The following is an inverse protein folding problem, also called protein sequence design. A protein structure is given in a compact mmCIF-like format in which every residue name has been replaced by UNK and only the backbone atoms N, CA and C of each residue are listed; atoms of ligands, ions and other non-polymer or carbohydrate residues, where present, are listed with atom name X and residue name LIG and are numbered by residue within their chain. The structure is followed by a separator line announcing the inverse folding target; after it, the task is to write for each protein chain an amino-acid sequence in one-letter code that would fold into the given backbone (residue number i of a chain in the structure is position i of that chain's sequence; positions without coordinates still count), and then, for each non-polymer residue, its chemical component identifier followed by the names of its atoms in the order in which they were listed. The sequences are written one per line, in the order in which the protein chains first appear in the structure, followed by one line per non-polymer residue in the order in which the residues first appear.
data_IF_140704098952
#
_entry.id   IF_140704098952
#
_cell.length_a   1.000
_cell.length_b   1.000
_cell.length_c   1.000
_cell.angle_alpha   90.00
_cell.angle_beta   90.00
_cell.angle_gamma   90.00
#
_symmetry.space_group_name_H-M   'P 1'
#
loop_
_entity.id
_entity.type
_entity.pdbx_description
1 polymer ?
#
# COMPACT_ATOMS: atom_id res chain seq x y z
N UNK A 1 18.16 -1.46 32.41
CA UNK A 1 16.82 -1.47 31.72
C UNK A 1 17.56 -1.69 30.06
N UNK A 2 17.07 -2.76 30.28
CA UNK A 2 17.59 -3.17 28.49
C UNK A 2 16.21 -2.58 27.50
N UNK A 3 16.72 -1.52 26.47
CA UNK A 3 16.30 -0.84 25.41
C UNK A 3 14.95 -2.16 24.97
N UNK A 4 14.02 -2.49 24.57
CA UNK A 4 13.52 -3.54 23.76
C UNK A 4 13.66 -3.22 22.20
N UNK A 5 15.07 -3.78 21.48
CA UNK A 5 15.26 -3.27 20.23
C UNK A 5 13.67 -4.29 19.67
N UNK A 6 12.79 -3.85 19.11
CA UNK A 6 12.18 -4.54 18.31
C UNK A 6 12.95 -5.38 17.06
N UNK A 7 12.86 -6.53 17.40
CA UNK A 7 13.51 -7.51 16.06
C UNK A 7 13.42 -6.82 14.54
N UNK A 8 14.32 -6.35 13.90
CA UNK A 8 14.05 -6.25 12.58
C UNK A 8 13.50 -7.33 11.82
N UNK A 9 12.26 -6.47 11.45
CA UNK A 9 11.59 -7.08 10.26
C UNK A 9 12.24 -7.77 9.21
N UNK A 10 11.43 -9.68 8.99
CA UNK A 10 12.04 -10.36 8.18
C UNK A 10 11.91 -9.25 6.65
N UNK A 11 13.00 -10.01 5.66
CA UNK A 11 13.26 -9.02 4.59
C UNK A 11 11.35 -9.06 3.70
N UNK A 12 11.02 -8.14 3.35
CA UNK A 12 9.99 -7.63 2.61
C UNK A 12 9.88 -7.82 1.60
N UNK A 13 9.32 -9.41 1.18
CA UNK A 13 9.14 -10.00 -0.17
C UNK A 13 8.29 -8.95 -1.03
N UNK A 14 7.09 -8.15 -0.64
CA UNK A 14 6.52 -7.21 -1.06
C UNK A 14 6.32 -6.32 -0.73
N UNK A 15 6.94 -5.52 -1.72
CA UNK A 15 6.80 -3.64 -1.37
C UNK A 15 5.76 -3.40 -2.16
N UNK A 16 4.89 -2.02 -1.25
CA UNK A 16 3.66 -1.51 -1.79
C UNK A 16 4.73 -0.11 -2.36
N UNK A 17 4.21 0.12 -3.33
CA UNK A 17 4.71 1.23 -3.74
C UNK A 17 3.90 2.39 -4.34
N UNK A 18 4.10 3.99 -3.72
CA UNK A 18 3.02 4.58 -3.85
C UNK A 18 3.77 5.91 -4.21
N UNK A 19 2.76 6.74 -5.13
CA UNK A 19 3.85 7.72 -6.09
C UNK A 19 4.16 8.88 -4.83
N UNK A 20 3.36 9.12 -4.12
CA UNK A 20 4.22 9.89 -2.80
C UNK A 20 3.15 9.98 -1.51
N UNK A 21 3.59 10.22 -0.29
CA UNK A 21 3.42 10.00 0.97
C UNK A 21 2.49 11.18 1.18
N UNK A 22 2.54 12.23 0.42
CA UNK A 22 1.40 13.54 0.57
C UNK A 22 0.64 13.88 -0.67
N UNK A 23 -0.29 13.14 -0.90
CA UNK A 23 -1.30 13.52 -2.11
C UNK A 23 -2.35 14.60 -1.77
N UNK A 24 -2.95 15.52 -2.88
CA UNK A 24 -3.64 16.41 -2.65
C UNK A 24 -5.15 15.60 -2.81
N UNK A 25 -5.99 15.90 -2.31
CA UNK A 25 -7.95 15.66 -2.18
C UNK A 25 -8.05 15.97 -4.26
N UNK A 26 -8.75 14.84 -4.76
CA UNK A 26 -9.48 14.86 -6.02
C UNK A 26 -8.34 14.17 -7.05
N UNK A 27 -6.33 14.46 -6.29
CA UNK A 27 -5.59 13.58 -7.08
C UNK A 27 -6.12 12.22 -7.76
N UNK A 28 -5.44 11.69 -8.82
CA UNK A 28 -5.86 10.27 -9.51
C UNK A 28 -3.88 9.56 -9.72
N UNK A 29 -4.21 8.65 -8.11
CA UNK A 29 -3.22 7.83 -7.78
C UNK A 29 -3.44 6.26 -8.06
N UNK A 30 -2.13 5.77 -8.17
CA UNK A 30 -1.96 4.36 -8.64
C UNK A 30 -1.25 3.71 -7.64
N UNK A 31 -1.28 3.04 -6.66
CA UNK A 31 -0.80 2.27 -5.93
C UNK A 31 -0.23 1.09 -6.23
N UNK A 32 0.91 0.68 -6.67
CA UNK A 32 1.81 -0.64 -7.13
C UNK A 32 2.36 -1.98 -6.14
N UNK A 33 1.73 -3.02 -6.09
CA UNK A 33 2.51 -3.67 -5.61
C UNK A 33 3.31 -4.89 -5.87
N UNK A 34 4.52 -4.99 -5.56
CA UNK A 34 6.15 -5.42 -6.04
C UNK A 34 6.24 -6.80 -5.14
N UNK A 35 6.59 -7.44 -6.32
CA UNK A 35 7.74 -8.76 -5.50
C UNK A 35 8.96 -7.73 -5.52
N UNK A 36 9.83 -8.15 -4.05
CA UNK A 36 11.09 -8.02 -4.37
C UNK A 36 12.20 -8.59 -5.25
N UNK A 37 13.16 -7.89 -5.73
CA UNK A 37 13.75 -7.90 -7.14
C UNK A 37 12.84 -8.24 -8.17
N UNK A 38 11.76 -8.07 -8.45
CA UNK A 38 10.85 -8.10 -9.72
C UNK A 38 10.59 -9.37 -9.40
N UNK A 39 10.58 -10.20 -8.68
CA UNK A 39 9.87 -11.84 -8.24
C UNK A 39 8.29 -11.46 -8.70
N UNK A 40 8.09 -12.51 -9.44
CA UNK A 40 6.58 -12.75 -9.78
C UNK A 40 5.70 -12.74 -9.06
N UNK A 41 4.75 -11.63 -8.67
CA UNK A 41 3.52 -12.05 -7.59
C UNK A 41 2.36 -12.03 -8.49
N UNK A 42 1.39 -13.05 -8.02
CA UNK A 42 0.21 -13.15 -8.36
C UNK A 42 -0.97 -13.08 -6.90
N UNK A 43 -2.68 -13.13 -7.59
CA UNK A 43 -3.60 -13.32 -6.43
C UNK A 43 -3.11 -11.87 -5.67
N UNK A 44 -2.99 -10.96 -5.86
CA UNK A 44 -2.52 -9.32 -5.50
C UNK A 44 -3.86 -9.09 -4.49
N UNK A 45 -3.83 -8.69 -3.31
CA UNK A 45 -4.69 -8.06 -2.23
C UNK A 45 -4.55 -6.79 -1.71
N UNK A 46 -5.64 -5.55 -1.69
CA UNK A 46 -4.62 -4.65 -0.76
C UNK A 46 -5.68 -4.22 0.08
N UNK A 47 -5.06 -3.66 1.20
CA UNK A 47 -5.54 -3.50 2.84
C UNK A 47 -5.27 -1.91 2.71
N UNK A 48 -6.43 -1.29 3.12
CA UNK A 48 -6.50 0.10 4.00
C UNK A 48 -7.27 -0.25 5.39
N UNK A 49 -6.41 0.47 6.42
CA UNK A 49 -6.74 0.62 7.68
C UNK A 49 -6.64 -0.72 7.69
N UNK A 50 -5.79 -2.16 7.52
CA UNK A 50 -5.82 -3.71 7.46
C UNK A 50 -7.51 -4.13 6.81
N UNK A 51 -8.75 -3.22 6.04
CA UNK A 51 -9.65 -4.26 6.00
C UNK A 51 -9.00 -4.12 4.04
N UNK A 52 -9.04 -5.10 3.59
CA UNK A 52 -8.94 -5.38 2.08
C UNK A 52 -10.25 -4.55 1.38
N UNK A 53 -9.51 -3.82 0.27
CA UNK A 53 -9.92 -3.24 -0.35
C UNK A 53 -10.89 -3.99 -1.80
N UNK A 54 -11.82 -4.64 -1.91
CA UNK A 54 -12.53 -5.42 -2.64
C UNK A 54 -12.88 -4.30 -4.18
N UNK A 55 -11.79 -4.58 -4.94
CA UNK A 55 -12.35 -4.30 -6.14
C UNK A 55 -10.99 -3.67 -7.04
N UNK A 56 -9.66 -4.20 -6.32
CA UNK A 56 -8.69 -4.33 -7.18
C UNK A 56 -8.77 -5.32 -8.42
N UNK A 57 -8.82 -4.69 -9.90
CA UNK A 57 -9.19 -5.44 -10.75
C UNK A 57 -7.93 -5.67 -11.33
N UNK A 58 -7.46 -7.29 -11.43
CA UNK A 58 -6.52 -7.55 -12.24
C UNK A 58 -5.30 -7.37 -12.14
N UNK A 59 -4.22 -7.70 -11.70
CA UNK A 59 -3.22 -7.35 -11.32
C UNK A 59 -2.42 -6.98 -10.65
N UNK A 60 -1.58 -6.11 -10.99
CA UNK A 60 -0.26 -5.63 -9.56
C UNK A 60 -0.63 -4.12 -8.59
N UNK A 61 -1.63 -3.51 -9.42
CA UNK A 61 -2.13 -1.97 -9.02
C UNK A 61 -3.36 -1.82 -8.63
N UNK A 62 -3.40 -1.00 -8.48
CA UNK A 62 -4.70 -0.10 -7.41
C UNK A 62 -5.05 1.18 -7.91
N UNK A 63 -5.95 1.67 -8.47
CA UNK A 63 -6.11 3.38 -8.92
C UNK A 63 -7.06 3.62 -7.60
N UNK A 64 -6.39 5.04 -7.01
CA UNK A 64 -7.70 6.00 -6.53
C UNK A 64 -7.85 7.10 -6.83
N UNK A 65 -9.09 6.96 -7.37
CA UNK A 65 -9.29 8.05 -8.32
C UNK A 65 -11.54 8.25 -8.00
N UNK A 66 -11.47 9.94 -8.01
CA UNK A 66 -10.95 10.75 -7.05
C UNK A 66 -10.40 10.49 -5.51
N UNK A 67 -9.11 10.56 -5.14
CA UNK A 67 -8.39 10.44 -4.15
C UNK A 67 -9.38 11.37 -3.23
N UNK A 68 -9.87 11.00 -1.71
CA UNK A 68 -10.92 11.56 -0.94
C UNK A 68 -10.11 11.87 -0.04
N UNK A 69 -10.36 12.67 1.21
CA UNK A 69 -9.76 12.86 2.49
C UNK A 69 -9.73 11.59 3.12
N UNK A 70 -10.90 10.89 3.25
CA UNK A 70 -11.05 9.72 4.12
C UNK A 70 -9.88 8.43 3.71
N UNK A 71 -9.54 8.29 2.63
CA UNK A 71 -8.71 7.54 2.27
C UNK A 71 -7.57 7.84 2.19
N UNK A 72 -6.91 8.66 3.18
CA UNK A 72 -5.76 8.99 4.08
C UNK A 72 -5.50 7.63 5.11
N UNK A 73 -4.44 7.22 5.24
CA UNK A 73 -4.48 6.10 6.46
C UNK A 73 -2.91 5.36 6.03
N UNK A 74 -2.96 3.99 6.42
CA UNK A 74 -1.72 3.04 6.12
C UNK A 74 -2.83 2.16 5.56
N UNK A 75 -1.51 1.53 4.20
CA UNK A 75 -1.85 0.64 3.15
C UNK A 75 -1.02 -0.52 3.25
N UNK A 76 -1.53 -1.37 2.87
CA UNK A 76 -0.77 -2.72 2.75
C UNK A 76 -1.28 -3.64 1.50
N UNK A 77 0.04 -4.08 0.78
CA UNK A 77 -0.41 -5.31 -0.05
C UNK A 77 -0.28 -6.49 0.59
N UNK A 78 -0.89 -7.47 -0.16
CA UNK A 78 -0.49 -9.25 -0.26
C UNK A 78 -0.96 -9.67 -1.38
N UNK A 79 0.15 -10.82 -1.44
CA UNK A 79 -0.27 -11.71 -2.70
C UNK A 79 0.81 -13.02 -3.00
N UNK A 80 1.01 -13.62 -3.48
CA UNK A 80 1.42 -14.94 -3.66
C UNK A 80 3.05 -14.55 -4.49
N UNK A 81 3.76 -14.67 -3.50
CA UNK A 81 5.15 -14.56 -3.77
C UNK A 81 6.19 -15.89 -4.61
N UNK A 82 6.39 -15.82 -5.86
CA UNK A 82 7.04 -16.83 -6.88
C UNK A 82 8.58 -16.70 -6.91
N UNK A 83 9.30 -16.69 -5.61
CA UNK A 83 10.80 -16.77 -6.08
C UNK A 83 11.50 -18.25 -5.11
N UNK A 84 10.43 -19.44 -5.23
CA UNK A 84 11.28 -20.82 -4.72
C UNK A 84 10.28 -21.51 -5.29
N UNK A 85 11.34 -23.04 -4.52
CA UNK A 85 9.96 -23.93 -5.20
C UNK A 85 8.44 -23.96 -5.52
N UNK A 86 7.85 -23.80 -4.29
CA UNK A 86 6.45 -23.79 -4.36
C UNK A 86 6.03 -21.81 -3.79
N UNK A 87 5.37 -21.07 -4.25
CA UNK A 87 4.97 -19.92 -4.14
C UNK A 87 4.37 -20.00 -2.49
N UNK A 88 4.45 -18.63 -1.96
CA UNK A 88 3.80 -18.02 -0.53
C UNK A 88 2.94 -17.21 -0.64
N UNK A 89 2.40 -17.40 0.11
CA UNK A 89 1.45 -15.48 0.62
C UNK A 89 2.19 -15.04 1.18
N UNK A 90 2.69 -13.45 1.40
CA UNK A 90 2.80 -12.42 1.92
C UNK A 90 2.14 -11.78 2.51
N UNK A 91 2.22 -10.46 3.05
CA UNK A 91 2.14 -8.82 3.44
C UNK A 91 3.30 -7.97 3.16
N UNK A 92 3.34 -7.19 2.59
CA UNK A 92 3.88 -6.24 2.75
C UNK A 92 4.02 -5.25 4.17
N UNK A 93 5.01 -4.46 4.16
CA UNK A 93 4.75 -3.35 5.52
C UNK A 93 3.81 -2.43 5.14
N UNK A 94 3.24 -1.27 6.09
CA UNK A 94 2.48 -0.75 6.00
C UNK A 94 3.25 0.62 5.50
N UNK A 95 2.22 1.41 4.16
CA UNK A 95 2.59 2.68 3.91
C UNK A 95 1.80 3.29 4.48
N UNK A 96 1.76 4.42 5.05
CA UNK A 96 1.16 5.79 5.42
C UNK A 96 1.29 6.92 4.68
N UNK A 97 -0.05 6.58 3.76
CA UNK A 97 0.02 7.79 2.85
C UNK A 97 -1.11 8.96 3.32
N UNK A 98 -0.83 10.32 3.03
CA UNK A 98 -1.76 11.35 3.74
C UNK A 98 -2.56 11.91 2.69
N UNK A 99 -3.99 12.63 2.70
CA UNK A 99 -4.66 13.02 2.06
C UNK A 99 -4.44 14.37 2.44
N UNK A 100 -4.42 15.78 1.86
CA UNK A 100 -4.58 16.98 2.11
C UNK A 100 -5.54 17.80 1.36
N UNK A 101 -6.56 17.55 2.03
CA UNK A 101 -7.64 19.14 1.38
C UNK A 101 -6.88 20.29 1.28
N UNK A 102 -7.49 20.91 0.07
CA UNK A 102 -7.48 21.89 -0.19
C UNK A 102 -7.88 22.50 0.99
N UNK A 103 -7.22 23.91 1.25
CA UNK A 103 -7.46 25.14 2.36
C UNK A 103 -8.44 25.75 1.51
N UNK A 104 -9.50 25.51 1.76
CA UNK A 104 -10.83 25.96 1.30
C UNK A 104 -10.73 27.58 1.67
N UNK A 105 -10.58 28.81 0.85
CA UNK A 105 -10.77 30.01 1.36
C UNK A 105 -11.88 30.11 1.81
N UNK A 106 -12.15 30.27 3.64
CA UNK A 106 -13.16 30.93 3.97
C UNK A 106 -13.36 32.47 3.92
N UNK A 107 -14.27 32.85 2.75
CA UNK A 107 -14.92 33.62 2.05
C UNK A 107 -16.42 33.67 3.24
N UNK A 108 -16.59 34.73 3.85
CA UNK A 108 -17.93 34.23 5.23
C UNK A 108 -19.12 35.02 4.82
#
# INVERSE_FOLDING_TARGET
SPAVTRPPCPPERLVLQVPARALLEGDTVTLRCRGWQDSAVTGVRFYHEEKELVGALKGTELSLSPLQLHQGGRYRCGGWVNSGPSPWWEKSAPVTVTVLGECGNGDG
#
